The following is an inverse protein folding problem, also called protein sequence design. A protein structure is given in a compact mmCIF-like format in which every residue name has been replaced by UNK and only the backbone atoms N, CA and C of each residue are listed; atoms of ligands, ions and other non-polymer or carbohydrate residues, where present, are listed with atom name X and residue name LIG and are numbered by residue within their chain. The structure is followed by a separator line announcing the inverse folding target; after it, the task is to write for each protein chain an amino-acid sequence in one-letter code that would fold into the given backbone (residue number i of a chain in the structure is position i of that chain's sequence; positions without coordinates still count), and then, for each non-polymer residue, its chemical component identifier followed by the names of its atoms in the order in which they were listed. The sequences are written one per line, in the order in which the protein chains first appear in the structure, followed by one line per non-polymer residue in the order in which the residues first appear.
data_IF_313217041283
#
_entry.id   IF_313217041283
#
_cell.length_a   1.000
_cell.length_b   1.000
_cell.length_c   1.000
_cell.angle_alpha   90.00
_cell.angle_beta   90.00
_cell.angle_gamma   90.00
#
_symmetry.space_group_name_H-M   'P 1'
#
loop_
_entity.id
_entity.type
_entity.pdbx_description
1 polymer ?
#
# COMPACT_ATOMS: atom_id res chain seq x y z
N UNK A 1 8.49 -8.61 -28.54
CA UNK A 1 7.79 -7.92 -27.78
C UNK A 1 7.15 -8.85 -26.88
N UNK A 2 6.39 -10.04 -27.51
CA UNK A 2 5.79 -10.73 -26.53
C UNK A 2 6.00 -12.18 -25.80
N UNK A 3 7.33 -12.58 -26.32
CA UNK A 3 7.77 -13.51 -25.58
C UNK A 3 8.44 -13.54 -23.84
N UNK A 4 8.77 -12.12 -23.59
CA UNK A 4 9.33 -12.10 -21.93
C UNK A 4 7.90 -11.86 -21.42
N UNK A 5 7.08 -11.14 -21.86
CA UNK A 5 5.78 -11.05 -20.92
C UNK A 5 5.00 -11.91 -20.69
N UNK A 6 5.15 -13.43 -21.92
CA UNK A 6 4.62 -14.26 -22.03
C UNK A 6 5.36 -15.51 -20.94
N UNK A 7 6.73 -15.20 -20.51
CA UNK A 7 7.49 -15.75 -19.70
C UNK A 7 6.99 -15.25 -18.07
N UNK A 8 6.70 -14.25 -17.83
CA UNK A 8 6.34 -13.71 -16.94
C UNK A 8 5.01 -13.66 -16.38
N UNK A 9 3.97 -13.77 -17.34
CA UNK A 9 2.68 -14.50 -17.20
C UNK A 9 2.96 -16.09 -16.65
N UNK A 10 3.55 -16.74 -17.09
CA UNK A 10 3.99 -17.97 -16.84
C UNK A 10 4.17 -17.92 -15.22
N UNK A 11 5.42 -17.38 -15.12
CA UNK A 11 6.04 -16.94 -13.62
C UNK A 11 5.43 -16.63 -12.42
N UNK A 12 4.09 -15.89 -13.20
CA UNK A 12 3.29 -15.26 -11.79
C UNK A 12 1.97 -16.44 -11.62
N UNK A 13 1.23 -17.32 -12.89
CA UNK A 13 0.62 -18.12 -12.54
C UNK A 13 1.28 -19.45 -11.57
N UNK A 14 2.79 -19.45 -12.25
CA UNK A 14 3.04 -21.17 -11.52
C UNK A 14 3.12 -20.51 -9.87
N UNK A 15 3.62 -19.79 -9.33
CA UNK A 15 3.90 -18.78 -7.71
C UNK A 15 2.80 -19.04 -7.32
N UNK A 16 1.36 -18.63 -8.06
CA UNK A 16 0.08 -18.49 -7.01
C UNK A 16 -0.09 -20.06 -6.89
N UNK A 17 -0.06 -20.84 -7.72
CA UNK A 17 0.05 -21.86 -7.79
C UNK A 17 0.61 -22.97 -6.37
N UNK A 18 1.83 -22.41 -6.49
CA UNK A 18 3.18 -22.65 -5.48
C UNK A 18 2.52 -22.31 -4.34
N UNK A 19 1.54 -21.01 -4.27
CA UNK A 19 1.36 -20.69 -2.26
C UNK A 19 -0.22 -21.66 -2.17
N UNK A 20 -0.74 -21.89 -2.96
CA UNK A 20 -1.83 -22.93 -2.75
C UNK A 20 -0.81 -24.57 -2.10
N UNK A 21 -0.05 -24.67 -2.48
CA UNK A 21 0.94 -25.98 -2.29
C UNK A 21 1.57 -25.92 -1.16
N UNK A 22 1.48 -24.55 -0.76
CA UNK A 22 1.90 -24.80 0.41
C UNK A 22 0.93 -24.99 1.75
N UNK A 23 0.03 -25.05 1.44
CA UNK A 23 -1.45 -25.33 2.01
C UNK A 23 -1.60 -26.81 2.56
N UNK A 24 -0.55 -27.45 1.53
CA UNK A 24 -1.44 -29.17 1.50
C UNK A 24 -1.12 -30.09 2.44
N UNK A 25 0.12 -29.37 3.12
CA UNK A 25 0.13 -30.01 4.62
C UNK A 25 -0.38 -30.19 5.91
N UNK A 26 -1.52 -28.64 5.68
CA UNK A 26 -2.11 -28.73 7.19
C UNK A 26 -3.65 -29.34 7.19
N UNK A 27 -4.26 -29.87 8.20
CA UNK A 27 -5.37 -30.32 8.53
C UNK A 27 -6.55 -29.96 7.71
N UNK A 28 -7.73 -30.44 7.45
CA UNK A 28 -8.41 -30.40 6.10
C UNK A 28 -9.31 -29.05 6.78
N UNK A 29 -9.62 -28.90 8.26
CA UNK A 29 -10.18 -27.73 8.71
C UNK A 29 -9.39 -26.94 8.70
N UNK A 30 -8.41 -26.71 8.78
CA UNK A 30 -7.02 -25.44 8.49
C UNK A 30 -6.94 -25.29 6.98
N UNK A 31 -7.00 -26.16 6.08
CA UNK A 31 -6.77 -26.29 5.09
C UNK A 31 -8.02 -25.02 4.24
N UNK A 32 -9.15 -26.07 4.60
CA UNK A 32 -10.47 -25.08 3.94
C UNK A 32 -10.19 -23.56 4.01
N UNK A 33 -9.96 -22.89 5.15
CA UNK A 33 -9.53 -22.10 5.83
C UNK A 33 -8.79 -20.78 5.39
N UNK A 34 -7.39 -21.30 5.23
CA UNK A 34 -6.18 -20.86 4.74
C UNK A 34 -6.49 -20.57 3.11
N UNK A 35 -7.04 -21.46 2.29
CA UNK A 35 -7.55 -21.08 0.78
C UNK A 35 -8.54 -20.30 0.74
N UNK A 36 -9.61 -20.72 1.50
CA UNK A 36 -10.63 -19.46 0.93
C UNK A 36 -10.30 -17.84 1.31
N UNK A 37 -9.38 -18.07 2.59
CA UNK A 37 -8.77 -16.77 2.94
C UNK A 37 -7.80 -15.92 1.71
N UNK A 38 -6.98 -16.72 1.28
CA UNK A 38 -6.24 -16.59 0.38
C UNK A 38 -6.62 -16.82 -1.33
N UNK A 39 -7.64 -17.21 -1.36
CA UNK A 39 -8.48 -16.88 -2.90
C UNK A 39 -9.51 -15.43 -2.72
N UNK A 40 -9.77 -15.45 -1.34
CA UNK A 40 -10.09 -13.52 -1.59
C UNK A 40 -9.39 -12.83 -1.84
N UNK A 41 -8.52 -13.19 -0.69
CA UNK A 41 -7.19 -12.15 -0.99
C UNK A 41 -6.48 -11.53 -2.64
N UNK A 42 -6.46 -12.54 -2.87
CA UNK A 42 -6.23 -13.00 -4.54
C UNK A 42 -7.00 -12.21 -5.35
N UNK A 43 -8.04 -12.67 -5.37
CA UNK A 43 -9.10 -11.92 -5.93
C UNK A 43 -9.60 -10.28 -5.78
N UNK A 44 -8.76 -9.55 -4.41
CA UNK A 44 -8.85 -8.39 -3.77
C UNK A 44 -7.76 -7.70 -4.59
N UNK A 45 -6.36 -8.02 -4.44
CA UNK A 45 -5.37 -7.99 -4.99
C UNK A 45 -5.72 -7.65 -6.70
N UNK A 46 -6.09 -8.42 -7.27
CA UNK A 46 -6.37 -8.26 -8.73
C UNK A 46 -7.02 -7.42 -8.79
N UNK A 47 -8.52 -6.98 -8.23
CA UNK A 47 -9.04 -5.81 -7.95
C UNK A 47 -8.51 -4.65 -7.70
N UNK A 48 -7.74 -4.38 -6.62
CA UNK A 48 -6.69 -3.23 -6.46
C UNK A 48 -5.65 -2.95 -7.65
N UNK A 49 -4.89 -4.15 -8.49
CA UNK A 49 -4.64 -3.95 -9.35
C UNK A 49 -4.49 -3.02 -10.48
N UNK A 50 -6.13 -3.79 -10.80
CA UNK A 50 -7.20 -3.01 -12.18
C UNK A 50 -7.53 -1.55 -11.84
N UNK A 51 -7.49 -1.79 -10.18
CA UNK A 51 -7.82 0.19 -10.37
C UNK A 51 -6.71 0.90 -10.60
N UNK A 52 -5.32 0.17 -10.17
CA UNK A 52 -4.27 1.32 -10.68
C UNK A 52 -4.04 1.49 -11.54
N UNK A 53 -4.33 0.20 -12.76
CA UNK A 53 -4.01 0.75 -14.00
C UNK A 53 -5.26 1.71 -14.48
N UNK A 54 -6.46 1.48 -14.31
CA UNK A 54 -7.72 2.38 -14.41
C UNK A 54 -7.50 3.78 -14.12
N UNK A 55 -6.90 4.15 -12.79
CA UNK A 55 -6.58 5.67 -12.32
C UNK A 55 -5.53 6.18 -13.20
N UNK A 56 -4.86 5.46 -13.94
CA UNK A 56 -3.71 6.28 -14.64
C UNK A 56 -4.63 6.74 -15.96
N UNK A 57 -5.83 6.37 -16.78
CA UNK A 57 -6.46 6.99 -17.55
C UNK A 57 -7.67 7.49 -17.14
N UNK A 58 -8.31 7.58 -15.94
CA UNK A 58 -8.97 8.53 -15.14
C UNK A 58 -8.82 9.90 -15.31
N UNK A 59 -9.73 10.94 -15.25
CA UNK A 59 -10.03 11.89 -15.28
C UNK A 59 -10.36 12.41 -13.61
N UNK A 60 -10.86 11.08 -12.91
CA UNK A 60 -11.62 11.56 -11.46
C UNK A 60 -11.65 10.60 -10.86
N UNK A 61 -10.24 10.76 -10.52
CA UNK A 61 -10.31 10.36 -8.96
C UNK A 61 -10.55 10.69 -7.59
N UNK A 62 -11.34 10.07 -6.50
CA UNK A 62 -11.27 10.86 -5.39
C UNK A 62 -10.17 9.84 -4.69
N UNK A 63 -10.15 10.89 -3.25
CA UNK A 63 -9.13 10.52 -2.27
C UNK A 63 -9.32 8.88 -1.33
N UNK A 64 -10.89 8.86 -1.39
CA UNK A 64 -11.51 7.45 -1.15
C UNK A 64 -10.72 6.41 -2.05
N UNK A 65 -11.02 6.40 -3.53
CA UNK A 65 -10.60 5.25 -4.14
C UNK A 65 -9.50 4.93 -4.19
N UNK A 66 -8.67 6.33 -4.25
CA UNK A 66 -7.21 5.40 -3.47
C UNK A 66 -7.02 5.19 -2.63
N UNK A 67 -7.43 5.17 -1.80
CA UNK A 67 -7.02 4.67 -0.61
C UNK A 67 -8.05 3.01 -0.22
N UNK A 68 -9.31 2.88 -1.04
CA UNK A 68 -9.06 1.83 -1.33
C UNK A 68 -9.02 0.86 -2.30
N UNK A 69 -7.92 1.48 -3.43
CA UNK A 69 -7.40 0.96 -4.28
C UNK A 69 -5.65 0.35 -3.89
N UNK A 70 -5.46 1.21 -2.72
CA UNK A 70 -4.02 0.42 -1.62
C UNK A 70 -4.13 -0.45 -0.95
N UNK A 71 -5.62 -0.21 -0.24
CA UNK A 71 -6.32 -1.26 0.30
C UNK A 71 -6.33 -2.45 -0.29
N UNK A 72 -6.65 -2.34 -1.16
CA UNK A 72 -6.85 -4.04 -2.80
C UNK A 72 -5.56 -4.55 -2.82
N UNK A 73 -5.00 -3.52 -3.27
CA UNK A 73 -3.45 -3.67 -4.14
C UNK A 73 -2.21 -4.25 -2.77
N UNK A 74 -2.39 -3.82 -1.86
CA UNK A 74 -1.20 -3.86 -0.46
C UNK A 74 -1.58 -4.65 0.64
N UNK A 75 -3.01 -4.34 1.28
CA UNK A 75 -3.24 -3.95 2.71
C UNK A 75 -3.81 -5.62 3.28
N UNK A 76 -4.33 -5.86 1.91
CA UNK A 76 -5.05 -7.03 2.43
C UNK A 76 -4.35 -8.05 2.47
N UNK A 77 -3.24 -8.21 1.65
CA UNK A 77 -1.70 -9.06 1.73
C UNK A 77 -1.28 -9.37 3.18
N UNK A 78 -1.13 -8.32 3.45
CA UNK A 78 -0.43 -8.17 4.87
C UNK A 78 -1.65 -8.44 5.83
N UNK A 79 -2.61 -8.32 6.03
CA UNK A 79 -3.67 -9.04 6.89
C UNK A 79 -3.99 -10.44 6.82
N UNK A 80 -4.20 -10.62 5.35
CA UNK A 80 -4.41 -12.15 5.02
C UNK A 80 -2.59 -12.73 5.38
N UNK A 81 -1.79 -12.67 5.29
CA UNK A 81 -0.85 -13.49 5.73
C UNK A 81 -0.54 -13.58 7.74
N UNK A 82 -1.19 -12.57 8.26
CA UNK A 82 -1.21 -12.42 9.73
C UNK A 82 -2.00 -13.33 10.43
N UNK A 83 -3.53 -13.26 9.80
CA UNK A 83 -4.80 -14.20 9.63
C UNK A 83 -4.34 -15.70 9.70
N UNK A 84 -3.29 -16.04 8.38
CA UNK A 84 -3.14 -16.88 8.54
C UNK A 84 -2.30 -17.80 9.64
N UNK A 85 -1.27 -17.19 9.97
CA UNK A 85 -0.64 -17.09 11.18
C UNK A 85 -1.70 -17.71 11.95
N UNK A 86 -2.54 -16.62 12.40
CA UNK A 86 -3.41 -17.18 13.48
C UNK A 86 -4.50 -18.02 12.98
N UNK A 87 -4.43 -18.32 12.25
CA UNK A 87 -5.57 -19.43 11.70
C UNK A 87 -4.72 -21.19 12.27
N UNK A 88 -3.02 -20.96 11.44
CA UNK A 88 -2.32 -22.07 12.08
C UNK A 88 -2.29 -22.43 13.72
N UNK A 89 -1.91 -20.85 14.26
CA UNK A 89 -1.75 -21.15 15.96
C UNK A 89 -3.04 -21.03 16.35
N UNK A 90 -4.26 -21.26 15.85
CA UNK A 90 -5.53 -21.83 16.33
C UNK A 90 -5.77 -20.77 17.30
N UNK A 91 -5.64 -19.81 17.30
CA UNK A 91 -6.56 -18.45 17.85
C UNK A 91 -7.37 -18.23 17.97
N UNK A 92 -8.58 -17.33 19.07
CA UNK A 92 -9.88 -17.43 18.62
C UNK A 92 -10.60 -16.51 17.07
N UNK A 93 -11.69 -16.49 17.03
CA UNK A 93 -11.95 -16.00 15.79
C UNK A 93 -11.98 -15.12 15.78
N UNK A 94 -11.75 -14.54 17.01
CA UNK A 94 -11.97 -12.59 17.41
C UNK A 94 -10.63 -12.31 17.18
N UNK A 95 -9.72 -12.36 17.83
CA UNK A 95 -8.16 -12.60 17.60
C UNK A 95 -7.72 -13.05 16.06
N UNK A 96 -8.31 -13.61 15.35
CA UNK A 96 -8.25 -13.84 13.89
C UNK A 96 -8.50 -12.70 13.13
N UNK A 97 -9.76 -11.54 13.38
CA UNK A 97 -10.41 -11.00 12.41
C UNK A 97 -9.35 -9.29 13.35
N UNK A 98 -9.10 -9.32 14.56
CA UNK A 98 -8.37 -8.59 15.19
C UNK A 98 -6.68 -7.77 14.31
N UNK A 99 -6.49 -9.25 14.59
CA UNK A 99 -5.04 -9.49 14.07
C UNK A 99 -5.04 -8.96 11.76
N UNK A 100 -6.04 -9.22 11.54
CA UNK A 100 -6.24 -8.78 10.19
C UNK A 100 -6.29 -7.53 10.01
N UNK A 101 -7.47 -6.54 10.75
CA UNK A 101 -7.44 -5.45 10.84
C UNK A 101 -6.23 -4.65 11.19
N UNK A 102 -4.99 -5.36 12.24
CA UNK A 102 -4.22 -4.73 12.53
C UNK A 102 -3.39 -4.86 11.25
N UNK A 103 -3.11 -5.70 10.44
CA UNK A 103 -2.43 -5.81 9.03
C UNK A 103 -3.03 -4.94 8.18
N UNK A 104 -4.31 -4.72 7.83
CA UNK A 104 -4.60 -3.69 6.69
C UNK A 104 -4.37 -2.42 7.49
N UNK A 105 -4.72 -1.76 8.66
CA UNK A 105 -3.80 -0.86 8.67
C UNK A 105 -2.77 -0.48 9.05
N UNK A 106 -1.69 -1.43 9.41
CA UNK A 106 0.02 -1.76 9.03
C UNK A 106 0.10 -1.23 7.16
N UNK A 107 -0.70 -2.02 6.55
CA UNK A 107 -0.13 -2.07 4.99
C UNK A 107 -0.73 -0.83 4.40
N UNK A 108 -1.63 -0.06 4.97
CA UNK A 108 -2.42 1.14 4.86
C UNK A 108 -0.92 1.87 5.14
N UNK A 109 -0.68 2.06 6.51
CA UNK A 109 0.48 2.82 6.48
C UNK A 109 1.82 2.76 5.90
N UNK A 110 1.72 2.08 5.67
CA UNK A 110 2.87 1.04 4.67
C UNK A 110 3.07 1.82 3.57
N UNK A 111 1.99 1.74 2.52
CA UNK A 111 1.66 2.38 1.21
C UNK A 111 1.58 3.42 1.28
N UNK A 112 0.89 3.94 2.13
CA UNK A 112 1.64 5.75 2.11
C UNK A 112 2.49 6.21 2.34
N UNK A 113 3.17 5.14 3.44
CA UNK A 113 4.68 5.59 3.32
C UNK A 113 5.62 6.13 2.09
N UNK A 114 5.38 4.95 1.54
CA UNK A 114 6.10 4.59 0.25
C UNK A 114 5.94 5.55 -0.93
N UNK A 115 4.89 5.53 -1.24
CA UNK A 115 4.22 7.40 -1.85
C UNK A 115 5.07 8.52 -1.64
N UNK A 116 5.28 8.25 0.27
CA UNK A 116 5.84 9.99 0.70
C UNK A 116 7.26 9.83 0.23
N UNK A 117 7.74 8.52 0.62
CA UNK A 117 9.42 7.96 0.23
C UNK A 117 9.71 8.25 -1.06
N UNK A 118 8.94 8.21 -2.18
CA UNK A 118 9.24 8.12 -3.56
C UNK A 118 9.23 9.87 -3.96
N UNK A 119 8.51 10.33 -3.22
CA UNK A 119 8.79 11.72 -3.98
C UNK A 119 9.83 12.52 -2.74
N UNK A 120 9.68 12.13 -1.84
CA UNK A 120 10.78 13.05 -0.43
C UNK A 120 11.87 12.12 0.42
N UNK A 121 12.10 10.73 -0.41
CA UNK A 121 12.92 10.03 0.35
C UNK A 121 14.45 10.55 0.15
N UNK A 122 14.74 9.70 0.19
CA UNK A 122 16.65 9.66 -0.31
C UNK A 122 17.32 8.82 -0.93
N UNK A 123 17.65 9.50 -1.97
CA UNK A 123 18.27 8.04 -2.92
C UNK A 123 19.50 7.13 -2.62
N UNK A 124 20.09 7.82 -2.15
CA UNK A 124 20.54 6.63 -0.90
C UNK A 124 20.41 5.70 -0.28
N UNK A 125 19.47 5.68 0.33
CA UNK A 125 18.84 5.01 1.47
C UNK A 125 17.71 4.11 1.08
N UNK A 126 16.86 4.82 0.34
CA UNK A 126 15.65 4.42 -0.63
C UNK A 126 16.15 3.72 -2.10
N UNK A 127 17.27 3.23 -2.44
CA UNK A 127 17.57 2.62 -3.21
C UNK A 127 16.75 2.34 -4.52
N UNK A 128 16.29 3.70 -4.96
CA UNK A 128 15.25 4.04 -6.30
C UNK A 128 15.58 5.21 -6.56
N UNK A 129 15.32 5.21 -7.95
CA UNK A 129 15.56 7.17 -8.22
C UNK A 129 14.21 8.06 -7.34
N UNK A 130 14.45 8.95 -6.85
CA UNK A 130 13.17 9.62 -6.58
C UNK A 130 12.75 10.30 -7.52
N UNK A 131 10.92 10.35 -7.50
CA UNK A 131 10.26 11.29 -8.04
C UNK A 131 9.89 9.72 -9.45
N UNK A 132 9.62 8.88 -8.88
CA UNK A 132 9.11 7.85 -9.82
C UNK A 132 7.83 7.83 -9.77
N UNK A 133 6.50 7.75 -9.34
CA UNK A 133 5.64 8.55 -9.41
C UNK A 133 4.98 9.33 -10.14
N UNK A 134 6.13 10.39 -9.75
CA UNK A 134 5.79 11.82 -10.74
C UNK A 134 5.69 11.75 -11.67
N UNK A 135 6.91 10.97 -12.37
CA UNK A 135 7.54 10.98 -14.21
C UNK A 135 6.73 9.81 -14.64
N UNK A 136 5.90 9.47 -13.79
CA UNK A 136 4.77 8.10 -14.63
C UNK A 136 3.33 9.00 -14.08
N UNK A 137 3.12 10.06 -14.17
CA UNK A 137 1.53 10.98 -13.90
C UNK A 137 0.92 10.46 -12.48
N UNK A 138 1.22 9.46 -11.54
CA UNK A 138 0.82 8.99 -10.55
C UNK A 138 0.35 9.94 -10.05
N UNK A 139 -1.34 9.74 -9.76
CA UNK A 139 -2.39 10.37 -8.88
C UNK A 139 -2.26 9.63 -7.58
N UNK A 140 -0.59 9.67 -6.64
CA UNK A 140 -0.45 9.32 -5.56
C UNK A 140 -1.26 10.04 -4.12
N UNK A 141 -1.42 9.59 -2.86
CA UNK A 141 -2.21 10.58 -2.22
C UNK A 141 -1.37 11.66 -1.68
N UNK A 142 -0.85 11.97 -2.45
CA UNK A 142 0.00 13.56 -2.42
C UNK A 142 -0.53 14.57 -3.20
N UNK A 143 -0.78 14.01 -4.35
CA UNK A 143 -1.45 14.41 -5.77
C UNK A 143 -3.20 14.77 -4.65
N UNK A 144 -4.14 13.83 -4.52
CA UNK A 144 -5.04 13.75 -3.50
C UNK A 144 -5.41 14.86 -2.55
N UNK A 145 -4.31 14.83 -1.86
CA UNK A 145 -4.42 16.14 -0.46
C UNK A 145 -3.59 17.33 -1.07
N UNK A 146 -3.26 17.45 -1.58
CA UNK A 146 -2.87 18.69 -2.42
C UNK A 146 -3.67 19.39 -3.09
N UNK A 147 -4.65 18.70 -3.76
CA UNK A 147 -6.10 19.46 -4.35
C UNK A 147 -7.05 19.63 -3.17
N UNK A 148 -6.80 19.43 -2.01
CA UNK A 148 -7.75 19.55 -0.90
C UNK A 148 -7.46 20.72 -0.17
N UNK A 149 -6.08 21.10 0.15
CA UNK A 149 -5.35 21.87 0.66
C UNK A 149 -4.77 22.98 -0.11
N UNK A 150 -4.61 22.85 -1.23
CA UNK A 150 -4.24 24.01 -2.73
C UNK A 150 -5.41 25.15 -2.76
N UNK A 151 -4.52 26.72 -3.32
CA UNK A 151 -5.60 27.51 -3.59
C UNK A 151 -5.28 26.70 -5.10
N UNK A 152 -6.81 27.18 -6.18
CA UNK A 152 -6.80 27.04 -7.28
C UNK A 152 -6.02 27.46 -8.46
N UNK A 153 -4.99 28.42 -8.15
CA UNK A 153 -3.86 28.16 -9.11
C UNK A 153 -2.29 27.23 -8.92
N UNK A 154 -2.53 26.36 -7.58
CA UNK A 154 -1.47 25.69 -7.01
C UNK A 154 -2.07 24.53 -7.48
N UNK A 155 -3.34 24.17 -7.55
CA UNK A 155 -4.56 22.78 -8.01
C UNK A 155 -4.13 23.16 -9.86
N UNK A 156 -4.19 23.83 -10.26
CA UNK A 156 -4.25 23.77 -12.20
C UNK A 156 -2.74 23.19 -12.44
N UNK A 157 -1.85 24.48 -11.49
CA UNK A 157 -0.57 23.64 -11.92
C UNK A 157 -0.33 22.23 -11.56
N UNK A 158 -0.86 21.90 -10.36
CA UNK A 158 -0.22 20.42 -10.49
C UNK A 158 -1.27 19.63 -11.37
N UNK A 159 -2.46 19.55 -11.67
CA UNK A 159 -3.49 19.20 -12.67
C UNK A 159 -3.36 19.13 -14.06
N UNK A 160 -1.90 20.45 -14.35
CA UNK A 160 -1.70 20.72 -15.46
C UNK A 160 -0.42 19.64 -15.65
N UNK A 161 0.74 19.69 -14.82
CA UNK A 161 1.66 18.83 -13.91
C UNK A 161 1.83 17.32 -14.54
N UNK A 162 0.89 16.48 -14.23
CA UNK A 162 0.55 15.63 -13.87
C UNK A 162 -0.78 14.34 -14.87
N UNK A 163 -1.43 15.90 -15.56
CA UNK A 163 -2.68 15.32 -16.98
C UNK A 163 -2.12 14.88 -18.04
N UNK A 164 -0.77 15.14 -18.24
CA UNK A 164 -0.68 14.37 -19.44
C UNK A 164 1.08 14.78 -19.76
N UNK A 165 1.15 14.44 -20.92
CA UNK A 165 2.95 14.32 -21.73
C UNK A 165 2.69 16.02 -22.15
N UNK A 166 3.66 16.50 -21.39
CA UNK A 166 4.37 17.54 -21.41
C UNK A 166 5.58 17.72 -21.59
N UNK A 167 6.29 18.79 -22.10
CA UNK A 167 7.57 18.57 -22.92
C UNK A 167 8.33 20.04 -21.62
N UNK A 168 8.65 19.02 -20.24
CA UNK A 168 9.34 19.74 -19.03
C UNK A 168 10.57 18.62 -19.14
N UNK A 169 11.51 19.22 -18.86
CA UNK A 169 12.48 17.98 -18.34
C UNK A 169 12.14 17.34 -16.84
N UNK A 170 12.67 16.00 -17.12
CA UNK A 170 11.62 15.24 -15.30
C UNK A 170 12.43 15.91 -14.51
N UNK A 171 13.40 15.90 -14.17
CA UNK A 171 14.43 16.90 -13.37
C UNK A 171 13.10 17.89 -12.73
N UNK A 172 13.44 18.75 -13.66
CA UNK A 172 12.24 20.19 -13.58
C UNK A 172 10.89 19.73 -12.80
N UNK A 173 10.37 18.93 -13.21
CA UNK A 173 8.81 18.46 -13.53
C UNK A 173 8.93 17.77 -12.03
N UNK A 174 9.86 17.37 -11.51
CA UNK A 174 9.94 16.51 -10.08
C UNK A 174 9.71 18.14 -9.14
N UNK A 175 10.97 18.98 -9.34
CA UNK A 175 11.40 19.59 -8.58
C UNK A 175 9.78 20.68 -8.75
N UNK A 176 9.55 21.16 -9.47
CA UNK A 176 7.71 21.50 -9.62
C UNK A 176 6.67 20.74 -8.43
N UNK A 177 6.88 19.83 -8.88
CA UNK A 177 5.69 18.87 -8.48
C UNK A 177 5.89 19.01 -7.01
N UNK A 178 7.40 18.54 -6.38
CA UNK A 178 7.44 18.93 -4.99
C UNK A 178 7.11 20.04 -4.10
N UNK A 179 7.71 21.20 -5.00
CA UNK A 179 7.18 22.67 -4.64
C UNK A 179 5.92 22.96 -4.31
N UNK A 180 4.76 22.58 -5.39
CA UNK A 180 3.46 22.28 -5.00
C UNK A 180 3.10 21.48 -4.24
N UNK A 181 3.53 20.47 -3.91
CA UNK A 181 3.12 19.66 -2.53
C UNK A 181 3.36 20.35 -0.81
N UNK A 182 5.03 20.86 -1.28
CA UNK A 182 5.10 21.73 0.13
C UNK A 182 3.96 22.66 0.50
N UNK A 183 3.98 23.76 -0.76
CA UNK A 183 3.06 24.98 -0.52
C UNK A 183 1.70 24.41 -0.31
N UNK A 184 1.35 23.07 -0.31
CA UNK A 184 -0.36 23.01 -0.65
C UNK A 184 -0.25 22.02 0.77
N UNK A 185 0.59 22.14 1.87
CA UNK A 185 0.27 20.89 2.76
C UNK A 185 -0.19 20.29 2.87
N UNK A 186 0.17 19.17 1.67
CA UNK A 186 0.38 17.67 1.09
C UNK A 186 0.99 16.84 2.13
N UNK A 187 2.44 17.21 2.39
CA UNK A 187 3.07 16.49 2.79
C UNK A 187 2.98 16.19 4.54
N UNK A 188 2.62 17.00 5.18
CA UNK A 188 2.11 17.34 6.75
C UNK A 188 0.78 16.17 6.28
N UNK A 189 -0.02 17.08 5.60
CA UNK A 189 -1.13 15.73 5.68
C UNK A 189 -1.53 14.11 5.47
N UNK A 190 -0.34 14.54 4.43
CA UNK A 190 0.34 12.53 4.44
C UNK A 190 0.85 12.18 6.09
N UNK A 191 1.74 12.50 6.36
CA UNK A 191 2.48 12.46 7.47
C UNK A 191 1.39 11.71 8.41
N UNK A 192 0.31 13.14 8.36
CA UNK A 192 -0.81 12.77 9.35
C UNK A 192 -1.46 11.62 9.16
N UNK A 193 -1.76 10.74 8.00
CA UNK A 193 -2.48 10.07 7.43
C UNK A 193 -1.83 8.50 7.78
N UNK A 194 -0.75 8.58 7.17
CA UNK A 194 0.33 7.75 8.06
C UNK A 194 0.17 7.42 9.42
N UNK A 195 0.60 8.46 9.83
CA UNK A 195 0.40 8.26 11.90
C UNK A 195 -0.45 7.77 12.29
N UNK A 196 -2.06 8.52 11.61
CA UNK A 196 -3.47 7.61 11.74
C UNK A 196 -3.76 6.13 11.60
N UNK A 197 -3.37 5.54 10.52
CA UNK A 197 -3.00 4.04 10.24
C UNK A 197 -1.88 3.19 11.46
N UNK A 198 -1.14 4.27 11.52
CA UNK A 198 -0.07 3.37 11.97
C UNK A 198 -0.39 3.53 14.00
N UNK A 199 -1.30 4.58 13.98
CA UNK A 199 -2.22 4.48 15.83
C UNK A 199 -3.09 3.86 15.47
N UNK A 200 -4.14 3.58 13.96
CA UNK A 200 -5.27 2.17 14.42
C UNK A 200 -4.43 1.10 14.26
N UNK A 201 -3.26 0.64 13.54
CA UNK A 201 -2.76 -0.24 14.15
C UNK A 201 -2.43 -0.92 15.48
N UNK A 202 -1.83 0.18 16.12
CA UNK A 202 -1.96 -0.64 17.84
C UNK A 202 -3.09 -0.35 18.65
N UNK A 203 -4.42 0.23 17.75
CA UNK A 203 -5.91 -0.02 18.57
C UNK A 203 -6.00 -1.17 18.73
N UNK A 204 -5.89 -1.95 17.21
CA UNK A 204 -6.16 -3.42 16.33
C UNK A 204 -5.24 -3.91 17.95
N UNK A 205 -3.75 -4.02 17.84
CA UNK A 205 -3.13 -4.67 18.51
C UNK A 205 -3.59 -5.36 20.03
N UNK A 206 -4.20 -3.47 20.63
CA UNK A 206 -4.41 -3.50 22.15
C UNK A 206 -5.67 -4.73 22.49
N UNK A 207 -6.36 -4.97 20.78
CA UNK A 207 -7.52 -6.04 21.56
C UNK A 207 -7.27 -7.20 21.59
N UNK A 208 -5.94 -7.88 21.06
CA UNK A 208 -5.39 -9.19 20.93
C UNK A 208 -5.43 -9.69 22.83
N UNK A 209 -6.46 -10.88 22.08
CA UNK A 209 -5.99 -11.24 23.46
C UNK A 209 -4.44 -12.58 24.18
N UNK A 210 -3.79 -12.10 23.23
CA UNK A 210 -2.42 -12.58 23.76
C UNK A 210 -1.75 -11.57 24.54
N UNK A 211 -0.60 -12.42 25.23
CA UNK A 211 0.17 -11.57 25.99
C UNK A 211 1.26 -10.70 25.67
N UNK A 212 1.61 -9.59 26.98
CA UNK A 212 2.25 -8.07 25.91
C UNK A 212 3.59 -8.48 25.26
N UNK A 213 4.70 -9.44 25.66
CA UNK A 213 5.56 -10.60 25.25
C UNK A 213 5.28 -10.44 23.35
N UNK A 214 4.10 -10.70 22.89
CA UNK A 214 3.81 -11.28 22.20
C UNK A 214 3.53 -9.90 21.28
N UNK A 215 2.75 -9.26 21.84
CA UNK A 215 2.23 -7.80 21.88
C UNK A 215 3.69 -6.83 20.60
N UNK A 216 4.73 -7.13 21.81
CA UNK A 216 5.67 -6.60 21.73
C UNK A 216 6.45 -6.64 20.09
N UNK A 217 6.20 -7.71 19.86
CA UNK A 217 7.36 -8.65 18.39
C UNK A 217 6.16 -7.70 17.72
N UNK A 218 5.00 -7.63 17.37
CA UNK A 218 4.36 -6.97 16.48
C UNK A 218 4.36 -5.80 16.21
N UNK A 219 4.80 -4.47 17.48
CA UNK A 219 5.36 -3.41 17.58
C UNK A 219 6.47 -3.37 17.26
N UNK A 220 7.82 -4.23 17.21
CA UNK A 220 8.81 -4.32 16.85
C UNK A 220 8.87 -3.93 15.03
N UNK A 221 7.49 -4.90 15.01
CA UNK A 221 7.50 -5.51 13.00
C UNK A 221 7.01 -3.91 12.74
N UNK A 222 6.14 -3.82 13.53
CA UNK A 222 5.94 -2.20 12.88
C UNK A 222 6.93 -1.16 12.33
N UNK A 223 7.75 -0.99 13.88
CA UNK A 223 8.14 -0.01 14.06
C UNK A 223 9.40 -0.49 12.90
N UNK A 224 9.77 -1.53 12.68
CA UNK A 224 10.92 -1.82 11.48
C UNK A 224 9.93 -1.37 9.98
N UNK A 225 8.95 -1.78 10.26
CA UNK A 225 8.51 -1.66 8.58
C UNK A 225 8.19 0.04 8.66
N UNK A 226 8.07 0.84 10.06
CA UNK A 226 7.87 2.33 9.54
C UNK A 226 8.91 3.18 9.83
N UNK A 227 9.89 2.63 10.59
CA UNK A 227 11.47 3.25 10.33
C UNK A 227 11.97 3.30 9.32
N UNK A 228 11.30 2.73 7.94
CA UNK A 228 12.89 2.42 6.67
C UNK A 228 12.99 4.04 6.05
N UNK A 229 13.98 4.47 6.90
CA UNK A 229 15.33 5.81 5.92
C UNK A 229 15.92 4.98 4.68
N UNK A 230 15.45 4.30 3.97
CA UNK A 230 15.84 3.90 2.69
C UNK A 230 16.33 4.72 1.84
#
# INVERSE_FOLDING_TARGET
LHYPLRRQRQMCIRDRIKAYQCLDNYPSDIFQKLTQLLSKTAIEVCEGQQYDLDFETSSSVSQEDYIEMIRLKTAVLVGCALKMGAIIGKASPHDQEVIYDFGIQLGLAFQLQDDYLDTFGDEKTFGKKIGGDILENKKTILYHLALKGGEETHINALQTLLGGDHPIDGVEKINKVKSLFEVTAAISATQDLIAYHADLADQALEKLSMGEDQKNRFRELKGWLMQRTY
#
